data_IF_219359591223
#
_entry.id   IF_219359591223
#
_cell.length_a   1.000
_cell.length_b   1.000
_cell.length_c   1.000
_cell.angle_alpha   90.00
_cell.angle_beta   90.00
_cell.angle_gamma   90.00
#
_symmetry.space_group_name_H-M   'P 1'
#
loop_
_entity.id
_entity.type
_entity.pdbx_description
1 polymer ?
#
# COMPACT_ATOMS: atom_id res chain seq x y z
N UNK A 1 2.87 -16.38 12.52
CA UNK A 1 1.94 -17.17 11.27
C UNK A 1 0.77 -16.87 11.77
N UNK A 2 -0.26 -17.52 12.13
CA UNK A 2 -1.69 -17.54 12.99
C UNK A 2 -1.93 -15.88 13.42
N UNK A 3 -0.99 -15.40 14.14
CA UNK A 3 -1.10 -13.84 14.89
C UNK A 3 -1.49 -12.84 13.72
N UNK A 4 -0.41 -13.01 12.48
CA UNK A 4 -0.24 -12.19 11.56
C UNK A 4 -1.51 -12.41 10.98
N UNK A 5 -2.18 -12.89 10.03
CA UNK A 5 -3.13 -13.58 9.68
C UNK A 5 -4.47 -12.79 10.09
N UNK A 6 -4.39 -13.60 11.46
CA UNK A 6 -5.78 -13.10 12.35
C UNK A 6 -5.87 -11.70 12.58
N UNK A 7 -4.69 -10.78 12.55
CA UNK A 7 -4.55 -9.20 12.13
C UNK A 7 -5.42 -8.25 10.62
N UNK A 8 -4.90 -9.11 10.17
CA UNK A 8 -5.68 -9.17 8.64
C UNK A 8 -6.99 -9.13 8.49
N UNK A 9 -7.02 -10.04 9.35
CA UNK A 9 -8.64 -10.59 8.62
C UNK A 9 -9.49 -9.53 9.86
N UNK A 10 -9.05 -8.97 11.08
CA UNK A 10 -9.25 -7.97 11.89
C UNK A 10 -9.37 -6.95 11.48
N UNK A 11 -8.45 -6.63 10.28
CA UNK A 11 -8.52 -5.24 9.68
C UNK A 11 -9.32 -5.47 8.43
N UNK A 12 -9.95 -6.58 7.77
CA UNK A 12 -10.61 -6.65 6.66
C UNK A 12 -11.98 -6.33 7.05
N UNK A 13 -12.37 -7.15 7.97
CA UNK A 13 -13.62 -7.63 8.77
C UNK A 13 -13.96 -6.28 9.57
N UNK A 14 -13.06 -5.28 9.75
CA UNK A 14 -13.44 -3.82 10.25
C UNK A 14 -13.42 -3.15 9.67
N UNK A 15 -12.69 -3.40 7.95
CA UNK A 15 -13.68 -2.21 6.37
C UNK A 15 -14.47 -2.79 6.40
N UNK A 16 -14.83 -3.60 6.30
CA UNK A 16 -16.85 -4.37 5.98
C UNK A 16 -17.51 -3.53 6.86
N UNK A 17 -17.30 -3.74 7.99
CA UNK A 17 -18.10 -2.93 8.90
C UNK A 17 -18.58 -1.85 9.02
N UNK A 18 -17.48 -0.97 8.45
CA UNK A 18 -17.73 0.60 8.11
C UNK A 18 -18.24 0.91 6.63
N UNK A 19 -18.42 -0.41 6.03
CA UNK A 19 -19.49 0.11 5.17
C UNK A 19 -20.78 -0.50 5.30
N UNK A 20 -20.84 -1.19 6.54
CA UNK A 20 -22.29 -1.55 6.88
C UNK A 20 -22.75 -0.53 7.56
N UNK A 21 -22.12 0.58 8.23
CA UNK A 21 -22.64 1.26 9.21
C UNK A 21 -23.61 2.43 8.20
N UNK A 22 -25.11 2.60 8.96
CA UNK A 22 -25.80 3.79 7.97
C UNK A 22 -26.09 4.90 9.03
N UNK A 23 -25.81 4.70 10.71
CA UNK A 23 -25.73 5.89 10.99
C UNK A 23 -24.28 7.16 11.38
N UNK A 24 -24.93 8.07 11.30
CA UNK A 24 -23.37 8.99 11.59
C UNK A 24 -22.91 9.00 12.56
N UNK A 25 -23.77 8.88 13.76
CA UNK A 25 -23.22 9.05 15.14
C UNK A 25 -22.03 8.05 15.27
N UNK A 26 -22.32 6.72 14.47
CA UNK A 26 -21.60 5.12 14.67
C UNK A 26 -20.18 6.11 14.15
N UNK A 27 -20.61 6.52 12.94
CA UNK A 27 -19.07 6.58 12.35
C UNK A 27 -18.61 7.84 12.74
N UNK A 28 -18.52 9.33 13.89
CA UNK A 28 -18.34 10.13 14.75
C UNK A 28 -17.72 9.05 15.62
N UNK A 29 -17.92 8.01 16.16
CA UNK A 29 -17.43 7.50 17.52
C UNK A 29 -16.48 6.46 16.89
N UNK A 30 -16.24 6.31 15.66
CA UNK A 30 -15.58 5.39 15.04
C UNK A 30 -14.19 6.13 14.83
N UNK A 31 -14.39 7.09 14.35
CA UNK A 31 -13.26 8.52 14.02
C UNK A 31 -12.83 8.76 14.95
N UNK A 32 -13.46 9.00 16.30
CA UNK A 32 -12.84 9.42 17.44
C UNK A 32 -11.99 8.28 18.37
N UNK A 33 -12.32 7.18 18.00
CA UNK A 33 -11.44 5.72 18.56
C UNK A 33 -10.07 5.68 17.71
N UNK A 34 -10.39 6.17 16.24
CA UNK A 34 -9.60 5.63 15.34
C UNK A 34 -8.52 7.34 15.60
N UNK A 35 -8.54 8.11 15.80
CA UNK A 35 -7.50 9.17 16.20
C UNK A 35 -7.19 9.11 17.46
N UNK A 36 -7.61 8.67 18.54
CA UNK A 36 -7.17 8.24 19.76
C UNK A 36 -6.29 6.76 19.58
N UNK A 37 -6.70 6.08 18.57
CA UNK A 37 -5.02 4.64 17.96
C UNK A 37 -4.20 5.62 17.44
N UNK A 38 -4.29 6.78 16.43
CA UNK A 38 -3.58 6.99 15.78
C UNK A 38 -2.42 7.62 17.14
N UNK A 39 -2.87 8.30 18.02
CA UNK A 39 -1.98 9.05 19.04
C UNK A 39 -1.43 7.57 20.02
N UNK A 40 -1.87 7.31 20.22
CA UNK A 40 -1.60 5.62 21.42
C UNK A 40 -0.08 5.42 20.43
N UNK A 41 -0.33 5.41 19.01
CA UNK A 41 0.80 5.07 17.93
C UNK A 41 2.05 5.48 17.89
N UNK A 42 1.17 7.01 18.09
CA UNK A 42 2.42 8.10 18.03
C UNK A 42 2.29 8.06 16.74
N UNK A 43 1.64 7.90 15.82
CA UNK A 43 1.70 8.74 14.11
C UNK A 43 1.49 10.27 13.96
N UNK A 44 2.25 10.66 13.43
CA UNK A 44 2.52 12.31 13.50
C UNK A 44 0.90 12.51 12.34
N UNK A 45 0.04 13.09 13.42
CA UNK A 45 -1.68 13.28 12.73
C UNK A 45 -1.26 14.51 11.36
N UNK A 46 0.12 15.37 11.89
CA UNK A 46 0.42 16.30 10.16
C UNK A 46 0.70 15.16 8.90
N UNK A 47 1.73 14.18 8.93
CA UNK A 47 1.83 13.44 7.74
C UNK A 47 0.37 12.74 7.26
N UNK A 48 -0.28 11.76 8.38
CA UNK A 48 -1.95 12.00 7.57
C UNK A 48 -2.90 13.22 7.10
N UNK A 49 -2.68 14.01 7.46
CA UNK A 49 -3.08 15.53 6.69
C UNK A 49 -2.51 15.57 5.21
N UNK A 50 -1.66 15.38 5.61
CA UNK A 50 -1.17 15.80 4.20
C UNK A 50 -1.38 14.45 3.40
N UNK A 51 -1.20 13.27 3.98
CA UNK A 51 -2.11 12.42 2.65
C UNK A 51 -3.56 12.23 2.41
N UNK A 52 -3.87 13.13 3.62
CA UNK A 52 -5.61 13.21 2.89
C UNK A 52 -6.11 14.32 1.86
N UNK A 53 -4.79 15.86 1.87
CA UNK A 53 -4.95 16.38 0.82
C UNK A 53 -4.61 15.91 -0.24
N UNK A 54 -4.15 14.99 -0.59
CA UNK A 54 -3.89 14.08 -2.21
C UNK A 54 -5.13 13.49 -2.56
N UNK A 55 -5.72 12.93 -1.50
CA UNK A 55 -7.30 12.20 -1.56
C UNK A 55 -8.39 12.88 -1.71
N UNK A 56 -8.21 14.99 -1.33
CA UNK A 56 -9.33 15.39 -1.62
C UNK A 56 -10.06 16.01 -2.51
N UNK A 57 -9.74 15.82 -4.07
CA UNK A 57 -10.38 15.81 -5.20
C UNK A 57 -11.37 14.85 -5.44
N UNK A 58 -10.64 13.49 -4.97
CA UNK A 58 -11.57 12.18 -4.79
C UNK A 58 -12.64 12.55 -4.16
N UNK A 59 -12.44 13.04 -3.19
CA UNK A 59 -13.62 13.01 -1.94
C UNK A 59 -14.61 14.29 -2.41
N UNK A 60 -14.25 15.35 -2.74
CA UNK A 60 -14.90 16.70 -3.23
C UNK A 60 -15.95 15.77 -4.44
N UNK A 61 -15.05 15.20 -5.36
CA UNK A 61 -16.36 14.69 -6.54
C UNK A 61 -17.17 13.77 -6.20
N UNK A 62 -16.62 12.87 -5.11
CA UNK A 62 -17.92 12.08 -4.78
C UNK A 62 -19.18 12.64 -3.77
N UNK A 63 -18.68 13.55 -2.91
CA UNK A 63 -19.59 14.64 -2.36
C UNK A 63 -20.34 15.13 -3.69
N UNK A 64 -19.70 15.63 -4.79
CA UNK A 64 -20.46 16.24 -5.62
C UNK A 64 -21.57 15.60 -6.68
N UNK A 65 -21.05 14.17 -6.87
CA UNK A 65 -22.08 13.02 -7.20
C UNK A 65 -22.76 13.13 -6.71
N UNK A 66 -22.96 12.43 -5.14
CA UNK A 66 -23.83 11.84 -4.12
C UNK A 66 -24.62 13.03 -3.91
N UNK A 67 -24.27 14.55 -3.62
CA UNK A 67 -25.32 15.63 -3.79
C UNK A 67 -26.36 15.80 -5.14
N UNK A 68 -26.00 15.19 -6.51
CA UNK A 68 -26.76 15.61 -7.55
C UNK A 68 -28.24 14.03 -7.50
N UNK A 69 -27.17 13.48 -7.31
CA UNK A 69 -28.25 11.90 -6.98
C UNK A 69 -29.11 11.46 -5.63
N UNK A 70 -28.56 12.01 -5.10
CA UNK A 70 -29.12 11.58 -3.57
C UNK A 70 -28.91 12.71 -2.13
N UNK A 71 -29.68 12.58 -1.11
CA UNK A 71 -30.26 13.42 -0.02
C UNK A 71 -28.84 13.89 0.53
N UNK A 72 -28.64 15.56 0.78
CA UNK A 72 -27.30 15.71 1.76
C UNK A 72 -27.06 15.10 2.71
N UNK A 73 -27.87 14.02 3.59
CA UNK A 73 -27.40 13.40 4.70
C UNK A 73 -26.49 12.28 4.03
N UNK A 74 -26.96 11.23 2.90
CA UNK A 74 -25.99 10.41 2.41
C UNK A 74 -24.93 10.76 1.93
N UNK A 75 -24.46 11.97 1.22
CA UNK A 75 -23.40 12.44 0.68
C UNK A 75 -22.74 12.90 1.60
N UNK A 76 -23.79 13.01 3.62
CA UNK A 76 -22.55 13.33 4.39
C UNK A 76 -22.17 11.87 4.89
N UNK A 77 -22.62 10.75 4.99
CA UNK A 77 -22.32 9.51 5.57
C UNK A 77 -21.51 9.12 4.68
N UNK A 78 -21.42 9.44 3.44
CA UNK A 78 -20.64 8.53 2.47
C UNK A 78 -19.06 9.35 2.60
N UNK A 79 -19.15 10.62 2.82
CA UNK A 79 -17.83 11.41 2.91
C UNK A 79 -17.04 10.74 3.90
N UNK A 80 -17.82 10.89 4.94
CA UNK A 80 -17.32 10.59 6.70
C UNK A 80 -16.66 9.02 6.65
N UNK A 81 -17.77 7.91 6.19
CA UNK A 81 -16.97 6.59 6.10
C UNK A 81 -16.20 6.16 5.12
N UNK A 82 -15.66 7.04 4.10
CA UNK A 82 -14.41 7.56 3.25
C UNK A 82 -13.62 7.82 4.31
N UNK A 83 -13.39 8.67 4.75
CA UNK A 83 -12.54 9.50 5.50
C UNK A 83 -11.94 8.54 6.75
N UNK A 84 -13.34 7.45 7.31
CA UNK A 84 -12.72 6.90 8.59
C UNK A 84 -11.72 5.18 7.75
N UNK A 85 -12.32 5.24 6.71
CA UNK A 85 -11.98 4.12 5.93
C UNK A 85 -10.52 4.15 5.16
N UNK A 86 -10.59 5.31 5.54
CA UNK A 86 -8.63 5.67 4.67
C UNK A 86 -8.11 6.05 5.87
N UNK A 87 -8.49 6.73 7.39
CA UNK A 87 -7.79 6.09 8.73
C UNK A 87 -7.56 4.98 8.74
N UNK A 88 -8.28 4.03 8.79
CA UNK A 88 -7.77 2.81 9.38
C UNK A 88 -7.03 2.35 8.62
N UNK A 89 -6.83 2.39 7.25
CA UNK A 89 -5.66 1.57 6.09
C UNK A 89 -4.50 2.63 6.64
N UNK A 90 -4.80 3.92 6.83
CA UNK A 90 -3.46 4.45 6.74
C UNK A 90 -2.65 4.24 8.14
N UNK A 91 -3.52 3.71 9.41
CA UNK A 91 -3.01 2.89 10.30
C UNK A 91 -2.20 1.73 10.30
N UNK A 92 -3.20 1.00 9.82
CA UNK A 92 -2.66 -0.49 9.62
C UNK A 92 -1.59 -0.32 8.40
N UNK A 93 -1.43 0.38 7.84
CA UNK A 93 0.17 0.26 6.50
C UNK A 93 1.19 1.20 7.53
N UNK A 94 1.21 1.88 8.71
CA UNK A 94 2.17 2.26 9.23
C UNK A 94 2.73 1.19 10.55
N UNK A 95 1.29 0.04 11.02
CA UNK A 95 1.47 -0.91 11.96
C UNK A 95 2.86 -2.23 11.10
N UNK A 96 1.73 -2.22 9.86
CA UNK A 96 2.34 -3.74 9.36
C UNK A 96 3.87 -3.85 8.89
N UNK A 97 4.36 -4.65 8.87
CA UNK A 97 6.08 -5.24 8.34
C UNK A 97 5.74 -5.35 7.11
N UNK A 98 7.19 -5.95 6.22
CA UNK A 98 6.91 -7.02 5.03
C UNK A 98 7.02 -7.87 5.65
N UNK A 99 7.67 -8.09 7.07
CA UNK A 99 7.68 -9.67 7.00
C UNK A 99 6.17 -10.31 7.33
N UNK A 100 5.67 -9.45 8.35
CA UNK A 100 4.19 -9.64 8.34
C UNK A 100 3.38 -9.76 6.99
N UNK A 101 3.86 -9.15 5.99
CA UNK A 101 2.77 -9.09 4.87
C UNK A 101 3.03 -10.21 4.43
N UNK A 102 4.45 -10.81 4.08
CA UNK A 102 5.13 -11.81 3.45
C UNK A 102 4.69 -13.49 3.60
N UNK A 103 4.52 -13.20 5.80
CA UNK A 103 3.48 -14.33 6.02
C UNK A 103 2.03 -14.46 5.76
N UNK A 104 1.36 -12.95 5.52
CA UNK A 104 0.14 -13.30 5.52
C UNK A 104 -0.50 -13.78 3.89
N UNK A 105 0.46 -13.06 2.75
CA UNK A 105 0.86 -13.94 1.55
C UNK A 105 0.73 -15.60 1.15
N UNK A 106 1.68 -15.61 2.49
CA UNK A 106 1.75 -17.38 2.53
C UNK A 106 0.59 -18.01 2.97
N UNK A 107 -0.29 -17.50 3.87
CA UNK A 107 -1.12 -18.22 4.31
C UNK A 107 -2.23 -17.92 3.12
N UNK A 108 -2.52 -16.96 2.94
CA UNK A 108 -2.96 -16.70 1.59
C UNK A 108 -3.27 -18.03 0.42
N UNK A 109 -1.75 -17.73 -0.16
CA UNK A 109 -1.48 -18.92 -1.08
C UNK A 109 -1.77 -20.73 -0.94
N UNK A 110 -1.78 -20.64 0.60
CA UNK A 110 -2.15 -22.03 0.77
C UNK A 110 -3.04 -23.01 -0.02
N UNK A 111 -4.48 -22.60 -0.48
CA UNK A 111 -5.16 -23.32 -1.12
C UNK A 111 -4.78 -23.23 -2.64
N UNK A 112 -3.78 -22.35 -2.82
CA UNK A 112 -2.94 -22.13 -4.34
C UNK A 112 -1.89 -23.36 -4.63
N UNK A 113 -2.05 -24.51 -3.36
CA UNK A 113 -1.84 -25.74 -3.13
C UNK A 113 -1.96 -26.66 -4.20
N UNK A 114 -3.30 -26.76 -4.31
CA UNK A 114 -3.66 -27.51 -5.10
C UNK A 114 -3.20 -27.27 -6.93
N UNK A 115 -2.41 -26.47 -6.99
CA UNK A 115 -1.86 -26.17 -8.70
C UNK A 115 -0.45 -26.60 -8.68
N UNK A 116 -0.19 -27.20 -7.74
CA UNK A 116 1.46 -27.76 -7.14
C UNK A 116 2.20 -26.77 -6.76
N UNK A 117 1.27 -25.24 -6.52
CA UNK A 117 2.95 -24.06 -6.72
C UNK A 117 2.93 -24.20 -4.77
N UNK A 118 4.53 -23.77 -4.81
CA UNK A 118 4.80 -23.90 -3.28
C UNK A 118 4.83 -22.18 -2.62
N UNK A 119 3.99 -22.32 -1.68
CA UNK A 119 3.33 -21.24 -0.86
C UNK A 119 4.96 -20.69 -0.02
N UNK A 120 5.95 -21.05 -0.12
CA UNK A 120 7.04 -20.40 0.22
C UNK A 120 7.71 -19.68 -0.49
N UNK A 121 7.52 -20.19 -1.98
CA UNK A 121 8.50 -19.65 -3.14
C UNK A 121 7.39 -18.08 -3.30
N UNK A 122 6.44 -18.68 -3.47
CA UNK A 122 5.51 -17.52 -3.42
C UNK A 122 5.23 -16.25 -2.40
N UNK A 123 5.50 -17.11 -1.17
CA UNK A 123 5.95 -15.60 0.25
C UNK A 123 7.06 -15.20 0.07
N UNK A 124 8.08 -15.62 -0.63
CA UNK A 124 9.62 -15.76 -0.91
C UNK A 124 9.51 -14.23 -2.30
N UNK A 125 8.93 -14.59 -3.25
CA UNK A 125 9.07 -13.49 -4.21
C UNK A 125 8.55 -12.54 -3.81
N UNK A 126 6.92 -12.27 -3.33
CA UNK A 126 6.35 -11.32 -2.70
C UNK A 126 7.44 -10.69 -1.83
N UNK A 127 7.92 -11.12 -0.75
CA UNK A 127 9.21 -10.54 0.20
C UNK A 127 10.32 -9.50 -0.76
N UNK A 128 10.57 -10.44 -1.93
CA UNK A 128 11.98 -10.38 -2.66
C UNK A 128 11.52 -8.88 -3.22
N UNK A 129 10.15 -8.99 -3.82
CA UNK A 129 9.76 -7.77 -4.24
C UNK A 129 9.50 -6.49 -4.28
N UNK A 130 8.48 -6.82 -2.61
CA UNK A 130 8.48 -5.63 -1.60
C UNK A 130 10.16 -4.92 -1.45
N UNK A 131 11.01 -5.62 -0.82
CA UNK A 131 12.19 -5.12 -0.69
C UNK A 131 12.90 -4.47 -1.69
N UNK A 132 12.55 -4.70 -3.13
CA UNK A 132 13.00 -3.96 -4.02
C UNK A 132 12.56 -2.68 -4.44
N UNK A 133 11.37 -2.54 -3.94
CA UNK A 133 10.94 -0.93 -3.94
C UNK A 133 11.26 0.10 -3.60
N UNK A 134 12.17 0.17 -2.57
CA UNK A 134 12.54 1.23 -1.82
C UNK A 134 14.03 1.65 -2.46
N UNK A 135 14.66 0.15 -3.17
CA UNK A 135 15.87 0.38 -3.96
C UNK A 135 15.82 0.79 -4.91
N UNK A 136 14.67 0.36 -5.57
CA UNK A 136 14.27 0.93 -6.91
C UNK A 136 14.24 2.63 -7.09
N UNK A 137 13.09 2.96 -5.88
CA UNK A 137 12.95 4.10 -5.49
C UNK A 137 14.63 4.97 -6.00
N UNK A 138 15.71 4.70 -5.11
CA UNK A 138 16.99 5.23 -4.65
C UNK A 138 17.46 5.15 -6.22
N UNK A 139 17.05 4.50 -6.75
CA UNK A 139 18.29 4.19 -8.03
C UNK A 139 17.04 5.23 -9.17
N UNK A 140 16.23 4.85 -9.13
CA UNK A 140 15.51 6.18 -10.13
C UNK A 140 15.77 8.00 -9.41
N UNK A 141 15.43 8.11 -8.48
CA UNK A 141 15.95 9.72 -7.98
C UNK A 141 17.43 9.76 -8.54
N UNK A 142 18.66 9.14 -8.23
CA UNK A 142 19.90 8.90 -8.25
C UNK A 142 20.13 8.96 -10.12
N UNK A 143 19.32 7.77 -10.65
CA UNK A 143 19.19 8.51 -12.64
C UNK A 143 18.68 9.71 -13.14
N UNK A 144 17.45 10.56 -11.89
CA UNK A 144 17.44 11.44 -12.21
C UNK A 144 18.04 12.88 -11.94
N UNK A 145 18.79 12.56 -10.64
CA UNK A 145 19.93 13.60 -10.51
C UNK A 145 20.87 13.74 -11.49
N UNK A 146 21.25 12.36 -11.50
CA UNK A 146 22.72 12.53 -13.06
C UNK A 146 22.11 13.03 -14.08
N UNK A 147 20.80 13.03 -14.83
CA UNK A 147 20.35 13.22 -16.21
C UNK A 147 19.74 15.13 -15.94
N UNK A 148 19.81 15.60 -14.54
CA UNK A 148 19.63 16.77 -14.41
C UNK A 148 20.59 17.89 -14.77
N UNK A 149 21.85 17.14 -13.67
CA UNK A 149 23.40 17.71 -13.81
C UNK A 149 23.76 17.64 -15.29
N UNK A 150 23.47 16.59 -15.78
CA UNK A 150 23.99 16.87 -17.51
C UNK A 150 23.09 17.66 -18.60
N UNK A 151 21.88 18.20 -17.85
CA UNK A 151 21.64 19.73 -18.63
C UNK A 151 20.47 19.19 -19.37
N UNK A 152 20.04 17.62 -18.94
CA UNK A 152 18.82 17.25 -19.43
C UNK A 152 17.12 17.45 -19.38
N UNK A 153 16.95 18.65 -20.06
CA UNK A 153 14.94 19.06 -19.71
C UNK A 153 14.31 17.87 -19.21
N UNK A 154 13.59 17.77 -19.05
CA UNK A 154 12.27 16.49 -18.69
C UNK A 154 11.46 17.04 -19.33
N UNK A 155 11.54 16.32 -20.88
CA UNK A 155 10.46 16.21 -21.64
C UNK A 155 9.97 14.59 -21.89
N UNK A 156 8.35 14.72 -22.34
CA UNK A 156 8.29 13.38 -22.32
C UNK A 156 9.38 12.28 -23.02
N UNK A 157 9.92 12.44 -24.37
CA UNK A 157 10.87 11.96 -24.95
C UNK A 157 12.07 11.40 -23.83
N UNK A 158 12.49 12.25 -22.63
CA UNK A 158 13.62 11.85 -22.10
C UNK A 158 12.95 10.91 -20.91
N UNK A 159 12.18 9.94 -21.28
CA UNK A 159 11.72 8.93 -20.20
C UNK A 159 12.16 7.86 -20.91
N UNK A 160 12.41 7.94 -21.95
CA UNK A 160 13.07 6.58 -22.68
C UNK A 160 14.14 6.38 -22.13
N UNK A 161 15.40 7.44 -22.01
CA UNK A 161 16.83 8.03 -21.53
C UNK A 161 17.07 7.03 -20.10
N UNK A 162 15.60 7.97 -19.17
CA UNK A 162 15.63 6.91 -17.46
C UNK A 162 15.30 5.85 -17.88
N UNK A 163 14.90 5.01 -18.35
CA UNK A 163 13.91 3.42 -18.29
C UNK A 163 15.00 2.62 -19.03
N UNK A 164 15.31 3.04 -20.18
CA UNK A 164 16.64 2.17 -20.14
C UNK A 164 17.80 1.34 -19.42
N UNK A 165 18.47 2.23 -18.78
CA UNK A 165 19.18 2.10 -17.64
C UNK A 165 18.79 1.34 -16.70
N UNK A 166 17.58 1.69 -15.88
CA UNK A 166 17.01 1.19 -14.87
C UNK A 166 16.56 0.02 -15.61
N UNK A 167 16.54 -0.23 -16.65
CA UNK A 167 15.93 -1.86 -16.17
C UNK A 167 16.78 -2.86 -17.14
N UNK A 168 18.08 -2.29 -17.08
CA UNK A 168 19.52 -3.38 -17.37
C UNK A 168 19.77 -3.40 -16.16
N UNK A 169 19.12 -2.40 -15.08
CA UNK A 169 20.34 -2.68 -13.56
C UNK A 169 19.16 -3.24 -12.93
N UNK A 170 17.65 -3.38 -13.55
CA UNK A 170 16.96 -4.33 -12.78
C UNK A 170 17.04 -5.47 -13.11
N UNK A 171 17.67 -6.34 -14.60
CA UNK A 171 17.78 -7.39 -15.10
C UNK A 171 19.43 -7.69 -14.28
N UNK A 172 19.79 -6.64 -14.19
CA UNK A 172 21.59 -7.44 -14.19
C UNK A 172 21.55 -7.96 -12.02
N UNK A 173 20.34 -7.43 -11.50
CA UNK A 173 20.22 -7.38 -9.89
C UNK A 173 19.38 -8.24 -10.26
N UNK A 174 18.61 -9.13 -10.96
CA UNK A 174 17.49 -10.07 -10.87
C UNK A 174 18.69 -11.26 -10.99
N UNK A 175 19.20 -11.29 -12.07
CA UNK A 175 20.55 -12.41 -11.91
C UNK A 175 21.38 -12.59 -10.95
N UNK A 176 21.49 -11.52 -10.07
CA UNK A 176 22.57 -11.84 -9.07
C UNK A 176 21.63 -12.34 -7.69
N UNK A 177 20.76 -11.92 -7.95
CA UNK A 177 19.51 -12.30 -6.51
C UNK A 177 19.31 -13.87 -6.97
N UNK A 178 19.16 -14.71 -8.10
CA UNK A 178 19.03 -15.82 -8.98
C UNK A 178 20.34 -16.37 -8.24
N UNK A 179 21.43 -16.16 -8.91
CA UNK A 179 22.45 -16.57 -7.84
C UNK A 179 22.73 -17.00 -6.60
N UNK A 180 22.50 -15.61 -6.24
CA UNK A 180 22.44 -15.77 -4.37
C UNK A 180 21.60 -16.84 -4.02
N UNK A 181 20.27 -17.05 -4.40
CA UNK A 181 19.33 -17.77 -4.21
C UNK A 181 19.98 -19.24 -3.93
N UNK A 182 20.13 -19.73 -5.19
CA UNK A 182 21.01 -20.98 -6.03
C UNK A 182 22.04 -21.12 -4.68
N UNK A 183 22.60 -20.39 -4.74
CA UNK A 183 23.57 -20.57 -3.57
C UNK A 183 23.13 -21.49 -2.33
N UNK A 184 22.07 -20.26 -1.60
CA UNK A 184 21.55 -20.67 -0.22
C UNK A 184 20.18 -22.14 -0.56
N UNK A 185 20.36 -22.73 -1.52
CA UNK A 185 20.03 -24.29 -1.95
C UNK A 185 18.26 -24.09 -1.87
N UNK A 186 18.16 -23.03 -2.66
CA UNK A 186 16.20 -22.49 -3.48
C UNK A 186 16.85 -23.42 -4.64
N UNK A 187 16.24 -24.24 -5.08
CA UNK A 187 16.18 -24.84 -6.21
C UNK A 187 15.10 -24.56 -6.98
N UNK A 188 14.72 -24.76 -8.67
CA UNK A 188 13.79 -24.11 -9.25
C UNK A 188 12.59 -25.40 -8.76
#
# INVERSE_FOLDING_TARGET
MIKNFMMFLIFFTYLILIFCIDDLSLIFLLILISLICMKILKIKIIDFIKSIIFLFPFLLITIILNLVWDELRIAMLIFFRLILAYMTTYIFAKIITIAQMMSFFEVLSKPLKLFKINNKKIALMVGIAISMIPILKDEIEQKIYSLKSKGYKFKIDGLSVILKPIFISILKRTGEMEKSLLVKGYEE
#
